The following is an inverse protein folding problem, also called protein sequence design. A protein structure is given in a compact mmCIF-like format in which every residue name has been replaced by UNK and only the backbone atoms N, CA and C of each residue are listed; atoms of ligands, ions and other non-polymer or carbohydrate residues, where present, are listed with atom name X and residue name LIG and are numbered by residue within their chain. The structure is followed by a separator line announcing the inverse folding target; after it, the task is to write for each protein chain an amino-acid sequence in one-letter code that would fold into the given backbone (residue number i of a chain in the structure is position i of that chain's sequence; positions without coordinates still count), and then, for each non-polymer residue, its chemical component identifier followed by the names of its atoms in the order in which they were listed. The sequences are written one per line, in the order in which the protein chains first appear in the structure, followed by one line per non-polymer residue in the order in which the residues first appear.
data_IF_022340982580
#
_entry.id   IF_022340982580
#
_cell.length_a   1.000
_cell.length_b   1.000
_cell.length_c   1.000
_cell.angle_alpha   90.00
_cell.angle_beta   90.00
_cell.angle_gamma   90.00
#
_symmetry.space_group_name_H-M   'P 1'
#
loop_
_entity.id
_entity.type
_entity.pdbx_description
1 polymer ?
#
# COMPACT_ATOMS: atom_id res chain seq x y z
N UNK A 1 -14.88 -26.35 -18.08
CA UNK A 1 -13.27 -26.28 -17.74
C UNK A 1 -13.13 -24.88 -17.35
N UNK A 2 -13.59 -23.74 -16.86
CA UNK A 2 -13.30 -22.33 -16.77
C UNK A 2 -12.13 -22.48 -15.88
N UNK A 3 -10.56 -23.14 -16.32
CA UNK A 3 -9.43 -23.46 -15.37
C UNK A 3 -9.60 -21.75 -14.65
N UNK A 4 -9.03 -22.18 -13.62
CA UNK A 4 -8.40 -21.39 -12.47
C UNK A 4 -7.51 -20.27 -13.18
N UNK A 5 -7.32 -19.10 -13.80
CA UNK A 5 -6.53 -18.34 -14.16
C UNK A 5 -5.52 -18.44 -12.98
N UNK A 6 -4.78 -18.73 -12.42
CA UNK A 6 -3.72 -18.49 -11.28
C UNK A 6 -2.59 -18.20 -12.38
N UNK A 7 -2.89 -16.69 -12.20
CA UNK A 7 -1.17 -16.36 -13.24
C UNK A 7 -0.04 -16.46 -11.96
N UNK A 8 0.98 -16.39 -13.03
CA UNK A 8 2.13 -17.00 -11.93
C UNK A 8 3.89 -16.12 -12.44
N UNK A 9 2.81 -14.98 -12.04
CA UNK A 9 3.62 -13.97 -12.50
C UNK A 9 4.52 -13.47 -11.11
N UNK A 10 5.95 -13.44 -11.19
CA UNK A 10 6.90 -13.08 -10.06
C UNK A 10 7.00 -11.67 -10.03
N UNK A 11 6.74 -12.13 -8.61
CA UNK A 11 6.24 -10.74 -7.54
C UNK A 11 7.98 -9.87 -8.16
N UNK A 12 9.03 -10.09 -7.93
CA UNK A 12 10.43 -9.26 -8.32
C UNK A 12 9.86 -9.36 -9.77
N UNK A 13 10.67 -7.38 -9.70
CA UNK A 13 10.74 -7.29 -11.30
C UNK A 13 11.80 -7.65 -11.76
N UNK A 14 13.07 -7.78 -11.33
CA UNK A 14 14.19 -8.54 -11.60
C UNK A 14 14.82 -9.00 -10.46
N UNK A 15 15.67 -10.02 -10.36
CA UNK A 15 16.67 -10.23 -8.64
C UNK A 15 17.83 -10.11 -9.13
N UNK A 16 18.80 -9.18 -8.12
CA UNK A 16 19.62 -9.18 -7.88
C UNK A 16 20.89 -9.48 -6.90
N UNK A 17 19.64 -10.11 -6.00
CA UNK A 17 20.55 -11.20 -5.16
C UNK A 17 19.32 -12.54 -4.72
N UNK A 18 19.38 -13.99 -5.02
CA UNK A 18 18.34 -14.63 -5.05
C UNK A 18 16.61 -14.25 -4.80
N UNK A 19 16.00 -13.61 -3.53
CA UNK A 19 14.82 -13.04 -2.99
C UNK A 19 15.04 -11.13 -2.63
N UNK A 20 16.01 -11.14 -3.17
CA UNK A 20 16.20 -9.89 -2.77
C UNK A 20 16.28 -8.60 -4.04
N UNK A 21 15.17 -8.13 -4.27
CA UNK A 21 15.15 -7.22 -5.33
C UNK A 21 14.00 -6.20 -5.41
N UNK A 22 13.83 -5.10 -6.21
CA UNK A 22 12.55 -4.57 -6.13
C UNK A 22 11.18 -5.27 -6.44
N UNK A 23 10.22 -5.04 -5.87
CA UNK A 23 9.20 -5.88 -6.21
C UNK A 23 8.05 -4.87 -6.80
N UNK A 24 7.00 -5.79 -7.52
CA UNK A 24 6.04 -4.94 -8.24
C UNK A 24 4.95 -3.57 -7.56
N UNK A 25 5.08 -4.29 -5.98
CA UNK A 25 4.26 -3.85 -5.31
C UNK A 25 4.81 -2.07 -4.87
N UNK A 26 6.43 -2.49 -4.55
CA UNK A 26 6.92 -1.56 -4.44
C UNK A 26 7.15 -0.11 -5.52
N UNK A 27 7.31 -0.83 -7.09
CA UNK A 27 6.82 0.26 -8.12
C UNK A 27 5.79 0.48 -8.17
N UNK A 28 4.20 -0.34 -8.22
CA UNK A 28 3.13 0.41 -7.69
C UNK A 28 2.76 1.60 -6.90
N UNK A 29 3.46 1.24 -5.68
CA UNK A 29 3.72 3.13 -4.58
C UNK A 29 4.14 3.87 -4.97
N UNK A 30 5.36 3.45 -5.66
CA UNK A 30 6.03 4.65 -6.56
C UNK A 30 5.44 5.38 -7.76
N UNK A 31 4.31 4.57 -8.42
CA UNK A 31 3.39 5.32 -9.24
C UNK A 31 2.38 5.61 -8.66
N UNK A 32 1.93 5.16 -7.95
CA UNK A 32 0.75 5.73 -6.91
C UNK A 32 0.98 7.13 -6.92
N UNK A 33 1.72 7.21 -6.09
CA UNK A 33 2.32 9.11 -5.57
C UNK A 33 2.73 9.65 -6.68
N UNK A 34 3.51 9.45 -7.45
CA UNK A 34 3.69 9.88 -8.66
C UNK A 34 2.91 10.45 -9.38
N UNK A 35 1.68 10.08 -9.62
CA UNK A 35 0.90 9.78 -10.24
C UNK A 35 -0.39 10.74 -9.67
N UNK A 36 -0.83 10.67 -8.44
CA UNK A 36 -1.25 11.26 -7.27
C UNK A 36 -0.71 12.84 -7.12
N UNK A 37 0.44 12.80 -7.19
CA UNK A 37 1.35 14.44 -7.19
C UNK A 37 0.94 15.06 -8.21
N UNK A 38 1.29 14.50 -9.95
CA UNK A 38 0.73 14.99 -10.82
C UNK A 38 -0.46 15.46 -11.63
N UNK A 39 -1.44 14.70 -10.52
CA UNK A 39 -2.91 15.00 -10.35
C UNK A 39 -3.12 16.30 -9.65
N UNK A 40 -2.95 16.42 -8.34
CA UNK A 40 -2.60 16.76 -7.32
C UNK A 40 -2.46 18.77 -7.86
N UNK A 41 -1.00 18.54 -8.49
CA UNK A 41 -0.54 19.93 -9.03
C UNK A 41 -1.02 20.40 -10.22
N UNK A 42 -2.11 19.27 -10.86
CA UNK A 42 -2.54 19.77 -11.83
C UNK A 42 -3.84 20.57 -11.54
N UNK A 43 -4.49 20.00 -10.12
CA UNK A 43 -5.74 20.80 -9.74
C UNK A 43 -4.82 21.99 -8.93
N UNK A 44 -3.67 21.90 -8.56
CA UNK A 44 -3.36 23.29 -7.78
C UNK A 44 -3.13 24.52 -9.05
N UNK A 45 -2.54 24.25 -9.77
CA UNK A 45 -2.12 24.88 -11.18
C UNK A 45 -3.72 25.31 -11.58
N UNK A 46 -4.47 24.81 -11.50
CA UNK A 46 -5.98 25.48 -12.01
C UNK A 46 -6.94 26.41 -10.51
N UNK A 47 -6.16 26.54 -9.61
CA UNK A 47 -7.16 27.19 -8.51
C UNK A 47 -7.86 26.58 -7.53
N UNK A 48 -7.78 24.99 -7.27
CA UNK A 48 -8.46 24.03 -7.00
C UNK A 48 -8.06 23.69 -5.76
N UNK A 49 -6.75 23.79 -5.33
CA UNK A 49 -6.13 23.74 -4.48
C UNK A 49 -5.60 25.20 -3.68
N UNK A 50 -5.84 25.29 -2.17
CA UNK A 50 -5.08 26.56 -1.43
C UNK A 50 -3.59 26.29 -1.52
N UNK A 51 -2.86 25.04 -1.71
CA UNK A 51 -1.66 24.53 -1.46
C UNK A 51 -1.02 25.24 -3.03
N UNK A 52 -0.08 26.23 -3.09
CA UNK A 52 0.78 26.54 -4.10
C UNK A 52 1.41 25.87 -4.67
N UNK A 53 1.30 25.32 -6.21
CA UNK A 53 1.90 24.66 -6.94
C UNK A 53 3.69 24.07 -6.52
N UNK A 54 4.20 24.84 -6.25
CA UNK A 54 5.48 24.67 -5.47
C UNK A 54 5.50 23.74 -4.30
N UNK A 55 4.63 23.55 -3.46
CA UNK A 55 4.24 22.92 -2.14
C UNK A 55 3.88 21.98 -2.65
N UNK A 56 2.81 21.17 -3.91
CA UNK A 56 2.39 20.20 -3.62
C UNK A 56 3.30 18.95 -4.04
N UNK A 57 5.25 19.09 -3.99
CA UNK A 57 6.15 18.28 -3.98
C UNK A 57 6.43 17.85 -2.40
N UNK A 58 6.90 18.82 -1.65
CA UNK A 58 6.76 18.80 -0.56
C UNK A 58 5.74 18.32 0.37
N UNK A 59 4.42 18.40 0.21
CA UNK A 59 3.43 17.95 0.76
C UNK A 59 3.17 16.45 0.20
N UNK A 60 2.69 15.98 -0.87
CA UNK A 60 2.80 15.08 -1.58
C UNK A 60 4.03 13.79 -0.56
N UNK A 61 5.35 14.04 -0.72
CA UNK A 61 6.57 13.34 -0.23
C UNK A 61 6.26 13.25 1.81
N UNK A 62 5.96 14.47 2.66
CA UNK A 62 5.34 14.29 3.64
C UNK A 62 4.23 13.87 3.65
N UNK A 63 3.19 13.28 3.13
CA UNK A 63 2.16 12.21 2.89
C UNK A 63 2.63 10.80 2.71
N UNK A 64 3.81 10.57 1.58
CA UNK A 64 4.23 9.26 1.57
C UNK A 64 4.61 8.99 2.82
N UNK A 65 5.96 9.81 3.71
CA UNK A 65 6.59 9.53 4.84
C UNK A 65 6.31 9.54 6.05
N UNK A 66 5.89 10.80 6.76
CA UNK A 66 5.32 11.08 7.85
C UNK A 66 3.90 10.32 8.14
N UNK A 67 3.00 10.52 7.11
CA UNK A 67 1.98 9.94 6.85
C UNK A 67 2.01 8.21 7.16
N UNK A 68 2.12 7.95 5.67
CA UNK A 68 1.95 6.06 5.28
C UNK A 68 3.06 5.79 5.99
N UNK A 69 4.53 5.85 6.05
CA UNK A 69 5.18 5.37 6.48
C UNK A 69 5.48 5.20 8.09
N UNK A 70 5.59 6.41 8.19
CA UNK A 70 5.62 6.62 9.75
C UNK A 70 4.29 5.86 10.27
N UNK A 71 3.12 6.30 10.19
CA UNK A 71 1.93 6.05 10.61
C UNK A 71 1.71 4.28 10.39
N UNK A 72 1.89 4.12 9.28
CA UNK A 72 1.70 2.43 8.98
C UNK A 72 2.40 1.79 9.65
N UNK A 73 3.61 2.50 10.04
CA UNK A 73 4.57 1.56 11.15
C UNK A 73 4.48 1.43 12.60
N UNK A 74 4.18 2.55 13.08
CA UNK A 74 3.30 2.81 14.79
C UNK A 74 2.07 2.35 14.20
N UNK A 75 1.16 2.04 13.79
CA UNK A 75 -0.15 1.68 14.06
C UNK A 75 0.32 0.11 13.62
N UNK A 76 1.18 -0.34 13.37
CA UNK A 76 1.18 -1.68 13.06
C UNK A 76 1.96 -2.16 14.50
N UNK A 77 2.82 -0.94 15.18
CA UNK A 77 3.38 -1.69 16.63
C UNK A 77 2.33 -1.57 17.76
N UNK A 78 1.31 -0.23 17.45
CA UNK A 78 0.41 -0.12 18.40
C UNK A 78 -0.81 -0.88 18.33
N UNK A 79 -1.35 -1.92 17.34
CA UNK A 79 -2.15 -2.84 16.91
C UNK A 79 -1.90 -4.15 17.07
N UNK A 80 -0.64 -4.20 16.43
CA UNK A 80 -0.63 -5.82 16.07
C UNK A 80 0.55 -6.56 17.18
N UNK A 81 1.84 -5.64 17.43
CA UNK A 81 2.78 -5.66 18.21
C UNK A 81 2.96 -4.91 18.59
N UNK A 82 2.61 -4.43 20.10
CA UNK A 82 2.98 -3.53 21.25
C UNK A 82 4.42 -4.41 21.98
N UNK A 83 4.94 -5.28 21.53
CA UNK A 83 6.10 -5.91 22.41
C UNK A 83 7.20 -4.85 22.05
N UNK A 84 7.02 -4.42 20.74
CA UNK A 84 7.97 -4.01 19.79
C UNK A 84 8.86 -2.41 20.93
N UNK A 85 7.73 -2.13 21.28
CA UNK A 85 8.00 -0.95 22.14
C UNK A 85 8.99 -1.08 23.33
N UNK A 86 9.35 -2.47 23.61
CA UNK A 86 10.91 -2.44 24.33
C UNK A 86 12.32 -2.92 23.90
N UNK A 87 12.12 -2.54 22.33
CA UNK A 87 13.46 -2.29 21.58
C UNK A 87 12.95 -1.33 20.17
N UNK A 88 13.53 0.03 20.84
CA UNK A 88 13.10 1.20 19.93
C UNK A 88 13.54 0.64 18.51
N UNK A 89 15.00 0.19 18.28
CA UNK A 89 15.60 0.10 17.05
C UNK A 89 14.40 -1.08 16.67
N UNK A 90 13.87 -1.64 16.93
CA UNK A 90 13.24 -2.90 15.86
C UNK A 90 12.05 -1.74 15.19
N UNK A 91 11.92 -0.99 15.75
CA UNK A 91 10.91 0.05 15.05
C UNK A 91 10.70 0.82 13.95
N UNK A 92 12.48 0.71 13.80
CA UNK A 92 13.08 1.76 12.83
C UNK A 92 13.49 0.61 11.00
N UNK A 93 13.06 -1.25 12.05
CA UNK A 93 13.16 -2.23 10.54
C UNK A 93 12.33 -2.00 9.65
N UNK A 94 11.88 -1.39 9.00
CA UNK A 94 10.87 -1.31 7.83
C UNK A 94 10.85 -2.51 7.10
N UNK A 95 12.09 -2.92 6.85
CA UNK A 95 12.49 -4.13 5.90
C UNK A 95 12.39 -5.19 6.11
N UNK A 96 11.45 -5.08 7.25
CA UNK A 96 11.42 -7.03 8.17
C UNK A 96 9.82 -7.18 7.68
N UNK A 97 9.05 -5.91 7.10
CA UNK A 97 7.62 -5.70 6.80
C UNK A 97 6.88 -5.31 8.19
N UNK A 98 5.49 -5.41 8.06
CA UNK A 98 4.96 -5.44 9.65
C UNK A 98 4.51 -3.51 9.67
N UNK A 99 3.46 -3.30 8.16
CA UNK A 99 2.89 -2.07 8.19
C UNK A 99 1.18 -2.23 8.40
N UNK A 100 0.77 -1.19 9.25
CA UNK A 100 -1.10 -1.33 9.11
C UNK A 100 -1.28 -0.67 8.21
N UNK A 101 -2.15 -0.88 7.51
CA UNK A 101 -3.08 -0.10 6.69
C UNK A 101 -4.00 1.02 7.62
N UNK A 102 -4.59 0.90 8.31
CA UNK A 102 -4.90 1.55 9.52
C UNK A 102 -4.16 2.68 10.30
N UNK A 103 -3.04 2.13 10.69
CA UNK A 103 -2.06 3.62 10.95
C UNK A 103 -1.68 4.41 9.43
N UNK A 104 -1.34 3.30 8.31
CA UNK A 104 -1.13 4.62 7.81
C UNK A 104 -2.44 5.66 7.42
N UNK A 105 -3.42 5.31 7.35
CA UNK A 105 -4.43 5.99 7.17
C UNK A 105 -5.02 7.04 7.78
N UNK A 106 -4.71 6.69 9.39
CA UNK A 106 -4.46 7.42 10.64
C UNK A 106 -3.65 8.63 10.24
N UNK A 107 -2.22 8.00 10.64
CA UNK A 107 -1.14 9.06 9.45
C UNK A 107 -1.63 9.85 8.43
N UNK A 108 -2.03 9.11 7.93
CA UNK A 108 -2.09 10.41 6.54
C UNK A 108 -3.53 11.82 6.97
N UNK A 109 -4.04 11.17 7.67
CA UNK A 109 -4.77 12.58 8.04
C UNK A 109 -4.46 13.23 9.08
N UNK A 110 -3.55 12.51 10.15
CA UNK A 110 -3.05 13.69 11.54
C UNK A 110 -1.84 14.47 10.51
N UNK A 111 -1.41 14.04 9.87
CA UNK A 111 -0.22 14.11 9.03
C UNK A 111 -0.52 15.80 8.21
N UNK A 112 -1.57 15.59 7.62
CA UNK A 112 -2.09 16.69 6.46
C UNK A 112 -2.56 17.56 7.18
N UNK A 113 -3.33 17.03 8.70
CA UNK A 113 -4.28 18.12 9.46
C UNK A 113 -3.21 19.10 10.26
N UNK A 114 -1.74 18.18 10.95
CA UNK A 114 -0.54 19.22 10.89
C UNK A 114 -0.85 20.26 9.70
N UNK A 115 -0.10 19.47 8.88
CA UNK A 115 0.71 20.07 7.27
C UNK A 115 -0.32 21.39 7.65
N UNK A 116 -2.15 21.58 7.15
CA UNK A 116 -3.08 22.37 6.74
C UNK A 116 -2.73 23.36 8.15
N UNK A 117 -2.49 23.52 9.23
CA UNK A 117 -2.20 24.01 10.34
C UNK A 117 -0.89 25.02 10.45
N UNK A 118 0.00 24.57 10.07
CA UNK A 118 1.47 24.74 10.33
C UNK A 118 1.80 25.66 9.06
N UNK A 119 0.61 25.65 8.29
CA UNK A 119 0.72 26.33 6.62
C UNK A 119 -0.59 27.18 6.65
N UNK A 120 -1.09 27.58 7.41
CA UNK A 120 -2.72 28.00 7.37
C UNK A 120 -3.37 27.94 6.17
N UNK A 121 -3.57 26.64 5.53
CA UNK A 121 -4.24 26.46 4.71
C UNK A 121 -5.69 25.61 4.73
N UNK A 122 -6.69 25.66 4.24
CA UNK A 122 -7.83 25.07 4.50
C UNK A 122 -7.14 23.03 4.62
N UNK A 123 -7.81 22.53 6.02
CA UNK A 123 -7.70 21.41 6.01
C UNK A 123 -8.57 20.56 4.88
N UNK A 124 -10.02 20.90 4.78
CA UNK A 124 -10.85 20.77 3.98
C UNK A 124 -10.53 20.79 2.23
N UNK A 125 -9.77 21.66 1.98
CA UNK A 125 -9.28 21.71 0.81
C UNK A 125 -8.63 20.79 0.34
N UNK A 126 -8.13 20.48 1.48
CA UNK A 126 -6.48 19.88 1.37
C UNK A 126 -6.83 18.25 1.26
N UNK A 127 -8.07 18.04 2.26
CA UNK A 127 -8.68 17.07 2.48
C UNK A 127 -9.24 16.11 0.94
N UNK A 128 -9.87 16.81 0.39
CA UNK A 128 -10.76 17.00 -0.80
C UNK A 128 -10.12 16.59 -1.96
N UNK A 129 -8.95 17.50 -1.97
CA UNK A 129 -7.74 17.18 -3.35
C UNK A 129 -7.13 15.58 -3.26
N UNK A 130 -7.08 15.29 -1.55
CA UNK A 130 -6.14 14.31 -1.42
C UNK A 130 -7.51 13.07 -1.83
N UNK A 131 -8.67 13.23 -1.61
CA UNK A 131 -9.94 12.25 -2.02
C UNK A 131 -10.08 11.95 -3.43
N UNK A 132 -9.79 12.90 -3.90
CA UNK A 132 -9.70 13.19 -6.18
C UNK A 132 -8.69 12.08 -6.00
N UNK A 133 -7.25 11.89 -5.66
CA UNK A 133 -6.11 11.46 -5.80
C UNK A 133 -6.07 9.80 -5.14
N UNK A 134 -7.06 9.46 -3.91
CA UNK A 134 -6.88 8.50 -3.58
C UNK A 134 -7.05 6.91 -4.96
N UNK A 135 -8.11 6.95 -5.03
CA UNK A 135 -8.85 6.04 -6.31
C UNK A 135 -7.38 5.48 -7.16
N UNK A 136 -6.84 6.57 -7.68
CA UNK A 136 -5.18 5.95 -8.17
C UNK A 136 -4.09 5.14 -7.54
N UNK A 137 -4.40 5.53 -6.40
CA UNK A 137 -2.66 4.92 -5.45
C UNK A 137 -3.75 3.36 -5.08
N UNK A 138 -5.26 3.58 -4.60
CA UNK A 138 -5.79 1.84 -5.11
C UNK A 138 -5.73 1.48 -6.07
N UNK A 139 -5.94 2.15 -7.33
CA UNK A 139 -5.76 1.21 -8.89
C UNK A 139 -4.92 0.47 -8.46
N UNK A 140 -3.44 1.16 -8.22
CA UNK A 140 -1.65 0.98 -8.75
C UNK A 140 -2.21 -0.53 -7.64
N UNK A 141 -2.11 -0.13 -6.01
CA UNK A 141 -2.39 -1.14 -5.13
C UNK A 141 -3.25 -2.82 -5.47
N UNK A 142 -4.22 -2.32 -6.22
CA UNK A 142 -4.66 -3.60 -7.05
C UNK A 142 -4.32 -4.21 -7.85
N UNK A 143 -3.85 -3.18 -9.38
CA UNK A 143 -2.88 -3.95 -9.76
C UNK A 143 -2.01 -4.77 -9.01
N UNK A 144 -1.35 -4.44 -8.08
CA UNK A 144 0.03 -5.21 -7.37
C UNK A 144 -0.30 -5.86 -6.56
N UNK A 145 -1.76 -6.43 -5.58
CA UNK A 145 -1.87 -7.18 -5.40
C UNK A 145 -2.62 -8.38 -6.57
N UNK A 146 -2.81 -8.20 -7.35
CA UNK A 146 -3.36 -9.06 -8.62
C UNK A 146 -2.29 -9.83 -9.07
N UNK A 147 -1.00 -8.76 -9.44
CA UNK A 147 0.54 -9.21 -9.61
C UNK A 147 1.41 -10.17 -8.59
N UNK A 148 0.88 -10.52 -7.25
CA UNK A 148 1.34 -10.93 -5.71
C UNK A 148 0.68 -12.05 -5.97
N UNK A 149 -0.22 -12.25 -6.74
CA UNK A 149 -1.38 -12.94 -6.53
C UNK A 149 -2.37 -13.19 -4.95
N UNK A 150 -2.52 -12.07 -4.77
CA UNK A 150 -3.02 -11.70 -3.27
C UNK A 150 -4.57 -11.30 -3.58
N UNK A 151 -5.04 -11.80 -2.21
CA UNK A 151 -6.56 -11.08 -2.27
C UNK A 151 -7.85 -11.74 -3.43
N UNK A 152 -7.17 -12.48 -3.82
CA UNK A 152 -8.49 -13.09 -5.08
C UNK A 152 -10.38 -13.53 -4.80
N UNK A 153 -10.30 -12.32 -4.29
CA UNK A 153 -11.54 -13.18 -3.39
C UNK A 153 -12.43 -14.55 -3.01
N UNK A 154 -13.62 -14.72 -2.61
CA UNK A 154 -14.42 -15.69 -2.25
C UNK A 154 -14.52 -16.56 -3.54
N UNK A 155 -14.03 -17.81 -3.21
CA UNK A 155 -14.24 -19.01 -4.26
C UNK A 155 -16.14 -19.58 -4.02
N UNK A 156 -16.79 -19.36 -4.93
CA UNK A 156 -17.95 -19.76 -5.29
C UNK A 156 -18.18 -21.12 -5.26
N UNK A 157 -19.48 -21.71 -4.80
CA UNK A 157 -19.65 -22.95 -4.86
C UNK A 157 -20.23 -24.07 -5.57
N UNK A 158 -20.00 -24.07 -7.18
CA UNK A 158 -19.78 -24.72 -8.15
C UNK A 158 -18.93 -26.07 -7.67
N UNK A 159 -17.84 -25.76 -6.99
CA UNK A 159 -16.09 -26.14 -6.64
C UNK A 159 -16.14 -26.95 -5.16
N UNK A 160 -17.45 -27.33 -4.76
CA UNK A 160 -17.27 -28.05 -3.63
C UNK A 160 -17.35 -29.71 -3.70
N UNK A 161 -17.44 -29.85 -5.29
CA UNK A 161 -17.71 -31.61 -5.68
C UNK A 161 -16.07 -31.71 -5.76
N UNK A 162 -15.18 -31.06 -6.07
CA UNK A 162 -13.22 -31.23 -6.61
C UNK A 162 -12.59 -31.22 -5.53
N UNK A 163 -13.23 -30.81 -3.82
CA UNK A 163 -11.95 -30.59 -3.00
C UNK A 163 -11.90 -32.23 -2.73
N UNK A 164 -12.65 -33.19 -2.59
CA UNK A 164 -12.12 -34.35 -2.38
C UNK A 164 -11.18 -35.14 -2.97
N UNK A 165 -11.32 -34.94 -4.30
CA UNK A 165 -10.02 -35.34 -5.38
C UNK A 165 -8.39 -34.56 -4.70
N UNK A 166 -8.37 -33.32 -4.51
CA UNK A 166 -7.40 -32.22 -4.49
C UNK A 166 -6.48 -32.81 -3.21
N UNK A 167 -7.60 -33.28 -2.44
CA UNK A 167 -7.03 -33.67 -1.32
C UNK A 167 -5.82 -34.91 -1.24
N UNK A 168 -6.23 -35.88 -1.67
CA UNK A 168 -5.56 -36.99 -2.46
C UNK A 168 -3.96 -36.57 -2.82
N UNK A 169 -4.00 -35.18 -3.46
CA UNK A 169 -3.23 -34.26 -4.88
C UNK A 169 -1.80 -33.90 -3.97
N UNK A 170 -2.60 -33.34 -2.62
CA UNK A 170 -1.82 -32.45 -2.06
C UNK A 170 -1.12 -33.68 -0.88
N UNK A 171 -1.40 -34.39 -0.80
CA UNK A 171 -0.33 -35.04 0.49
C UNK A 171 0.70 -35.41 -0.68
N UNK A 172 0.61 -36.31 -1.75
CA UNK A 172 1.43 -36.46 -2.72
C UNK A 172 2.93 -35.82 -2.51
N UNK A 173 2.46 -34.20 -2.35
CA UNK A 173 4.00 -33.41 -2.99
C UNK A 173 4.20 -32.82 -1.69
N UNK A 174 3.64 -33.44 -0.38
CA UNK A 174 4.32 -32.50 1.06
C UNK A 174 5.64 -33.93 1.91
N UNK A 175 5.64 -34.58 0.84
CA UNK A 175 6.69 -35.96 0.81
C UNK A 175 7.90 -35.78 0.46
N UNK A 176 8.61 -33.86 -0.46
CA UNK A 176 9.43 -34.32 -1.25
C UNK A 176 10.44 -32.69 -0.51
N UNK A 177 10.10 -32.25 0.87
CA UNK A 177 10.69 -31.26 1.24
C UNK A 177 11.19 -31.70 2.19
#
# INVERSE_FOLDING_TARGET
MLAYYLHSLDPVIFRIYDNVGPRWYGLAYVLAFVSSYVVFLWLAKRGYADLPPQRVGDFITGCALFGVIVGGRLGYVFFYKPEMLREPLSILRVWEGGMSSHGGMFGLLAFTFYYAHRHKISWTNLGDNLVVTAPIGLFFGRCANFINGELYGRARESIRHSRRRMRLLMQCTAIQK
#
